data_IF_622511511490
#
_entry.id   IF_622511511490
#
_cell.length_a   1.000
_cell.length_b   1.000
_cell.length_c   1.000
_cell.angle_alpha   90.00
_cell.angle_beta   90.00
_cell.angle_gamma   90.00
#
_symmetry.space_group_name_H-M   'P 1'
#
loop_
_entity.id
_entity.type
_entity.pdbx_description
1 polymer ?
#
# COMPACT_ATOMS: atom_id res chain seq x y z
N UNK A 1 -3.60 -4.39 -11.16
CA UNK A 1 -3.19 -5.61 -11.76
C UNK A 1 -3.46 -5.70 -13.70
N UNK A 2 -5.00 -5.60 -13.42
CA UNK A 2 -6.14 -5.67 -14.73
C UNK A 2 -5.56 -5.16 -15.90
N UNK A 3 -5.33 -3.67 -15.29
CA UNK A 3 -4.93 -2.07 -16.24
C UNK A 3 -3.50 -2.92 -16.44
N UNK A 4 -2.78 -3.25 -15.63
CA UNK A 4 -1.64 -3.33 -16.15
C UNK A 4 -0.86 -4.52 -16.84
N UNK A 5 -1.98 -5.46 -16.88
CA UNK A 5 -1.94 -6.56 -17.83
C UNK A 5 -2.58 -6.19 -19.21
N UNK A 6 -3.39 -5.44 -19.42
CA UNK A 6 -3.86 -4.38 -20.34
C UNK A 6 -2.56 -3.63 -20.75
N UNK A 7 -1.73 -3.31 -20.28
CA UNK A 7 -0.37 -2.16 -20.64
C UNK A 7 0.44 -2.90 -21.55
N UNK A 8 0.66 -4.43 -21.03
CA UNK A 8 1.77 -4.80 -21.39
C UNK A 8 3.23 -4.99 -20.83
N UNK A 9 2.28 -4.39 -19.25
CA UNK A 9 3.79 -4.40 -17.99
C UNK A 9 4.35 -5.26 -17.76
N UNK A 10 5.73 -5.54 -17.30
CA UNK A 10 5.92 -6.69 -16.71
C UNK A 10 5.48 -7.22 -15.90
N UNK A 11 5.50 -8.73 -15.38
CA UNK A 11 5.08 -9.66 -14.64
C UNK A 11 5.10 -9.18 -13.17
N UNK A 12 3.28 -8.76 -13.15
CA UNK A 12 3.12 -8.21 -11.42
C UNK A 12 3.72 -9.53 -10.32
N UNK A 13 4.01 -9.33 -9.32
CA UNK A 13 3.96 -9.60 -8.01
C UNK A 13 3.38 -10.97 -7.98
N UNK A 14 2.28 -10.82 -8.00
CA UNK A 14 0.99 -11.97 -8.07
C UNK A 14 1.42 -12.75 -8.74
N UNK A 15 1.65 -12.38 -9.86
CA UNK A 15 1.70 -13.49 -11.51
C UNK A 15 3.39 -14.10 -11.16
N UNK A 16 4.41 -13.33 -10.89
CA UNK A 16 5.31 -14.62 -10.31
C UNK A 16 5.02 -15.56 -9.05
N UNK A 17 4.48 -14.62 -8.45
CA UNK A 17 3.91 -16.12 -7.31
C UNK A 17 2.68 -16.92 -8.03
N UNK A 18 2.24 -16.80 -8.80
CA UNK A 18 1.41 -17.86 -9.00
C UNK A 18 2.07 -18.76 -10.02
N UNK A 19 3.09 -18.09 -11.09
CA UNK A 19 3.43 -19.46 -11.59
C UNK A 19 5.00 -19.75 -11.19
N UNK A 20 5.85 -19.39 -10.17
CA UNK A 20 6.47 -19.66 -9.05
C UNK A 20 5.68 -21.10 -8.28
N UNK A 21 4.31 -21.17 -7.82
CA UNK A 21 4.06 -22.04 -6.49
C UNK A 21 2.64 -22.58 -7.24
N UNK A 22 2.66 -22.14 -8.26
CA UNK A 22 1.05 -23.08 -9.33
C UNK A 22 -0.45 -22.95 -8.74
N UNK A 23 -0.44 -21.41 -7.84
CA UNK A 23 -1.88 -21.64 -7.10
C UNK A 23 -2.46 -20.90 -7.78
N UNK A 24 -3.60 -20.55 -7.45
CA UNK A 24 -4.52 -19.46 -7.58
C UNK A 24 -4.58 -17.58 -7.45
N UNK A 25 -4.88 -17.09 -8.18
CA UNK A 25 -4.89 -15.89 -8.12
C UNK A 25 -5.32 -15.56 -6.40
N UNK A 26 -6.32 -15.76 -6.23
CA UNK A 26 -6.76 -15.38 -5.19
C UNK A 26 -5.78 -16.00 -4.17
N UNK A 27 -5.30 -16.93 -3.60
CA UNK A 27 -4.14 -17.77 -2.97
C UNK A 27 -2.79 -16.71 -3.11
N UNK A 28 -2.70 -16.28 -3.59
CA UNK A 28 -1.69 -15.31 -4.23
C UNK A 28 -1.36 -14.55 -3.74
N UNK A 29 -3.05 -13.48 -3.59
CA UNK A 29 -3.15 -12.49 -2.94
C UNK A 29 -3.87 -12.57 -1.88
N UNK A 30 -3.99 -13.52 -1.14
CA UNK A 30 -4.10 -13.87 0.23
C UNK A 30 -2.93 -13.93 1.09
N UNK A 31 -2.06 -14.57 0.64
CA UNK A 31 -0.23 -14.69 0.69
C UNK A 31 0.32 -13.70 0.99
N UNK A 32 -0.03 -12.79 -0.29
CA UNK A 32 0.76 -11.32 -0.49
C UNK A 32 0.30 -10.26 0.45
N UNK A 33 -0.96 -10.41 1.27
CA UNK A 33 -1.68 -9.56 2.36
C UNK A 33 -0.63 -10.13 3.20
N UNK A 34 -0.98 -11.34 3.68
CA UNK A 34 0.02 -12.13 4.87
C UNK A 34 1.23 -11.27 5.08
N UNK A 35 2.29 -11.24 4.04
CA UNK A 35 3.46 -11.20 3.91
C UNK A 35 3.37 -9.56 4.10
N UNK A 36 2.81 -8.50 3.30
CA UNK A 36 2.15 -6.78 3.87
C UNK A 36 2.12 -6.89 5.34
N UNK A 37 0.91 -7.95 6.04
CA UNK A 37 0.32 -7.80 7.75
C UNK A 37 1.78 -8.15 8.57
N UNK A 38 2.90 -8.94 8.08
CA UNK A 38 3.94 -9.08 8.81
C UNK A 38 4.95 -8.09 8.69
N UNK A 39 5.38 -7.29 7.66
CA UNK A 39 6.35 -6.03 7.05
C UNK A 39 5.70 -5.09 7.81
N UNK A 40 3.96 -5.20 8.15
CA UNK A 40 3.69 -4.17 9.24
C UNK A 40 4.35 -4.04 10.56
N UNK A 41 4.00 -5.44 10.64
CA UNK A 41 4.54 -5.45 12.39
C UNK A 41 6.36 -5.53 12.98
N UNK A 42 6.91 -5.72 11.63
CA UNK A 42 8.53 -5.01 11.63
C UNK A 42 8.79 -3.78 11.82
N UNK A 43 8.02 -3.01 10.58
CA UNK A 43 8.41 -1.84 10.62
C UNK A 43 7.93 -1.00 11.68
N UNK A 44 6.60 -1.31 12.58
CA UNK A 44 6.18 -1.22 13.80
C UNK A 44 7.17 -1.22 15.33
N UNK A 45 7.56 -2.37 15.15
CA UNK A 45 8.43 -2.78 15.64
C UNK A 45 10.06 -2.33 16.25
N UNK A 46 10.28 -1.91 14.67
CA UNK A 46 12.04 -0.91 14.52
C UNK A 46 11.23 0.50 14.77
N UNK A 47 10.10 0.65 14.61
CA UNK A 47 10.02 2.33 14.84
C UNK A 47 9.95 2.96 16.59
N UNK A 48 9.64 1.60 16.88
CA UNK A 48 9.24 1.59 18.46
C UNK A 48 10.81 1.27 19.38
N UNK A 49 11.88 0.84 18.50
CA UNK A 49 13.46 0.61 19.12
C UNK A 49 13.47 1.96 19.45
N UNK A 50 14.67 2.57 20.64
CA UNK A 50 15.10 3.66 21.01
C UNK A 50 16.23 3.29 19.68
N UNK A 51 15.80 3.88 18.67
CA UNK A 51 17.06 4.24 17.85
C UNK A 51 17.64 5.80 18.07
N UNK A 52 18.62 5.86 18.13
CA UNK A 52 19.61 7.24 18.53
C UNK A 52 20.19 7.92 17.05
N UNK A 53 20.21 6.92 15.85
CA UNK A 53 21.45 7.23 15.31
C UNK A 53 20.68 7.43 13.87
N UNK A 54 19.22 7.54 13.81
CA UNK A 54 18.08 8.26 13.23
C UNK A 54 16.86 9.11 13.46
N UNK A 55 17.45 10.00 13.05
CA UNK A 55 15.66 11.35 13.73
C UNK A 55 14.57 10.44 13.39
N UNK A 56 13.54 10.87 14.13
CA UNK A 56 12.86 9.87 14.56
C UNK A 56 11.70 10.63 12.99
N UNK A 57 11.70 12.39 12.53
CA UNK A 57 11.23 12.97 11.64
C UNK A 57 11.51 11.40 10.10
N UNK A 58 12.56 11.07 10.28
CA UNK A 58 13.27 10.94 8.79
C UNK A 58 12.59 9.19 8.72
N UNK A 59 12.32 8.42 10.20
CA UNK A 59 11.10 7.30 10.32
C UNK A 59 9.90 7.41 9.64
N UNK A 60 9.42 8.75 10.38
CA UNK A 60 8.45 9.03 10.34
C UNK A 60 7.73 9.21 8.85
N UNK A 61 8.65 9.91 8.10
CA UNK A 61 8.10 9.82 6.29
C UNK A 61 8.42 8.54 5.89
N UNK A 62 9.33 8.09 5.74
CA UNK A 62 9.10 6.25 5.50
C UNK A 62 7.69 5.95 5.95
N UNK A 63 7.72 5.58 7.05
CA UNK A 63 6.04 5.21 8.01
C UNK A 63 4.60 5.96 6.98
N UNK A 64 4.58 7.08 6.70
CA UNK A 64 3.79 7.98 6.19
C UNK A 64 3.84 7.59 4.84
N UNK A 65 4.81 7.45 3.81
CA UNK A 65 4.64 7.03 2.70
C UNK A 65 4.46 5.17 2.41
N UNK A 66 4.60 4.44 3.56
CA UNK A 66 3.90 3.28 3.90
C UNK A 66 2.68 3.62 3.65
N UNK A 67 2.02 4.11 4.55
CA UNK A 67 0.26 4.34 5.26
C UNK A 67 0.00 5.10 3.80
N UNK A 68 0.09 5.70 3.14
CA UNK A 68 0.18 6.29 1.46
C UNK A 68 -0.30 5.14 0.91
N UNK A 69 0.85 4.06 0.80
CA UNK A 69 0.39 3.10 -0.55
C UNK A 69 -0.32 2.38 -0.04
N UNK A 70 -0.63 1.99 1.35
CA UNK A 70 -1.55 1.23 1.57
C UNK A 70 -3.15 1.83 1.50
N UNK A 71 -3.22 3.10 2.16
CA UNK A 71 -4.77 3.98 1.59
C UNK A 71 -4.80 4.47 0.34
N UNK A 72 -3.61 4.07 -0.22
CA UNK A 72 -3.77 4.00 -2.37
C UNK A 72 -4.44 3.12 -2.49
N UNK A 73 -4.10 1.59 -2.35
CA UNK A 73 -4.34 0.24 -2.63
C UNK A 73 -4.58 -0.68 -1.78
N UNK A 74 -5.05 -0.42 -0.73
CA UNK A 74 -5.89 -2.01 0.04
C UNK A 74 -6.83 -2.18 -0.69
N UNK A 75 -7.83 -2.14 -1.11
CA UNK A 75 -8.88 -2.49 -1.74
C UNK A 75 -9.00 -2.39 -3.45
N UNK A 76 -8.80 -1.27 -3.90
CA UNK A 76 -8.38 -1.10 -5.39
C UNK A 76 -7.23 0.13 -5.73
N UNK A 77 -7.24 -0.26 -7.21
CA UNK A 77 -5.97 1.24 -7.21
C UNK A 77 -7.17 2.34 -6.96
N UNK A 78 -7.00 3.15 -6.57
CA UNK A 78 -7.20 4.66 -5.91
C UNK A 78 -7.04 5.44 -6.67
N UNK A 79 -6.03 5.47 -7.47
CA UNK A 79 -5.98 6.62 -8.90
C UNK A 79 -6.46 6.47 -9.83
N UNK A 80 -6.00 5.51 -10.24
CA UNK A 80 -6.73 4.81 -11.73
C UNK A 80 -8.58 4.32 -11.34
N UNK A 81 -9.03 3.98 -10.52
CA UNK A 81 -10.48 3.74 -10.26
C UNK A 81 -11.28 4.39 -9.54
N UNK A 82 -12.40 5.47 -10.40
CA UNK A 82 -12.85 6.59 -9.69
C UNK A 82 -13.84 6.45 -8.95
N UNK A 83 -14.16 4.83 -8.56
CA UNK A 83 -14.93 4.18 -7.56
C UNK A 83 -14.21 4.38 -5.87
N UNK A 84 -13.05 4.79 -6.05
CA UNK A 84 -12.12 4.86 -4.41
C UNK A 84 -12.62 6.05 -4.04
N UNK A 85 -13.32 7.17 -4.19
CA UNK A 85 -13.51 8.59 -3.80
C UNK A 85 -12.20 9.04 -3.33
N UNK A 86 -10.86 8.97 -3.72
CA UNK A 86 -9.99 9.79 -3.36
C UNK A 86 -10.11 10.97 -3.45
N UNK A 87 -10.57 11.31 -4.88
CA UNK A 87 -10.46 12.99 -4.92
C UNK A 87 -11.36 13.21 -3.76
N UNK A 88 -12.98 12.66 -3.34
CA UNK A 88 -13.20 13.76 -2.56
C UNK A 88 -12.73 13.77 -0.88
N UNK A 89 -11.73 12.42 -0.79
CA UNK A 89 -10.81 12.57 0.43
C UNK A 89 -9.73 13.79 0.09
N UNK A 90 -9.33 13.87 -0.58
CA UNK A 90 -8.42 14.95 -1.07
C UNK A 90 -9.15 16.28 -0.97
N UNK A 91 -10.47 16.40 -1.36
CA UNK A 91 -11.15 17.84 -0.77
C UNK A 91 -11.09 17.78 0.35
N UNK A 92 -11.96 17.41 1.43
CA UNK A 92 -12.20 17.05 2.85
C UNK A 92 -10.76 17.32 3.19
N UNK A 93 -9.50 16.90 2.88
CA UNK A 93 -8.57 17.04 3.65
C UNK A 93 -7.60 18.29 3.29
N UNK A 94 -7.50 18.64 2.12
CA UNK A 94 -6.72 19.46 1.66
C UNK A 94 -7.27 21.06 0.92
N UNK A 95 -8.88 20.75 0.77
CA UNK A 95 -9.62 22.27 -0.04
C UNK A 95 -10.42 22.23 0.91
N UNK A 96 -11.68 21.30 1.59
CA UNK A 96 -12.80 21.98 2.14
C UNK A 96 -12.41 22.29 4.11
N UNK A 97 -13.00 23.55 4.28
CA UNK A 97 -12.10 24.31 5.54
C UNK A 97 -13.37 23.25 6.57
N UNK A 98 -12.83 22.96 7.44
CA UNK A 98 -13.74 22.87 8.66
C UNK A 98 -14.76 23.70 9.22
N UNK A 99 -15.68 24.01 9.22
CA UNK A 99 -16.63 25.07 9.28
C UNK A 99 -16.71 24.73 10.98
N UNK A 100 -15.92 25.29 11.80
CA UNK A 100 -16.36 25.38 13.71
C UNK A 100 -17.42 26.49 13.89
#
# INVERSE_FOLDING_TARGET
MQTEHERGDTASGIECYMNEFGVTKEEAQMEMRKVIENCWKDINQEYLKPTVVIPRALLMAVINLTRVAEFIYKDEDAYSFPKNKLKDIISMVLIDPIIT
#
